data_IF_890377852681
#
_entry.id   IF_890377852681
#
_cell.length_a   1.000
_cell.length_b   1.000
_cell.length_c   1.000
_cell.angle_alpha   90.00
_cell.angle_beta   90.00
_cell.angle_gamma   90.00
#
_symmetry.space_group_name_H-M   'P 1'
#
loop_
_entity.id
_entity.type
_entity.pdbx_description
1 polymer ?
#
# COMPACT_ATOMS: atom_id res chain seq x y z
N UNK A 1 -15.66 -8.65 6.58
CA UNK A 1 -15.47 -9.27 5.02
C UNK A 1 -16.14 -10.66 4.34
N UNK A 2 -15.96 -11.08 3.63
CA UNK A 2 -17.07 -11.84 2.49
C UNK A 2 -17.89 -13.44 2.72
N UNK A 3 -18.03 -13.38 4.55
CA UNK A 3 -18.85 -14.38 5.40
C UNK A 3 -18.73 -15.81 4.63
N UNK A 4 -17.49 -15.87 3.73
CA UNK A 4 -17.21 -17.34 3.25
C UNK A 4 -17.71 -17.24 1.54
N UNK A 5 -18.27 -16.39 1.38
CA UNK A 5 -18.79 -16.31 -0.12
C UNK A 5 -17.96 -16.56 -1.44
N UNK A 6 -16.62 -16.18 -0.43
CA UNK A 6 -15.58 -15.97 -2.08
C UNK A 6 -15.68 -14.35 -2.38
N UNK A 7 -17.16 -13.75 -2.48
CA UNK A 7 -17.06 -12.53 -3.13
C UNK A 7 -17.98 -11.29 -2.17
N UNK A 8 -17.57 -10.40 -2.74
CA UNK A 8 -18.27 -8.78 -1.83
C UNK A 8 -19.03 -8.64 -2.85
N UNK A 9 -20.75 -8.40 -2.07
CA UNK A 9 -21.43 -8.37 -2.85
C UNK A 9 -21.97 -7.05 -2.75
N UNK A 10 -22.73 -6.48 -3.36
CA UNK A 10 -23.86 -5.22 -2.88
C UNK A 10 -24.22 -4.58 -4.45
N UNK A 11 -25.51 -3.68 -3.63
CA UNK A 11 -26.01 -2.99 -4.72
C UNK A 11 -25.53 -1.67 -5.13
N UNK A 12 -25.73 -1.50 -6.63
CA UNK A 12 -25.08 -0.36 -7.13
C UNK A 12 -25.77 0.15 -7.95
N UNK A 13 -26.17 1.66 -8.04
CA UNK A 13 -27.50 2.11 -9.22
C UNK A 13 -26.19 2.06 -10.35
N UNK A 14 -26.35 1.91 -12.05
CA UNK A 14 -25.81 1.48 -12.79
C UNK A 14 -26.63 2.60 -13.77
N UNK A 15 -26.72 3.67 -14.47
CA UNK A 15 -27.22 4.19 -15.25
C UNK A 15 -29.34 4.08 -15.52
N UNK A 16 -28.96 3.88 -13.60
CA UNK A 16 -30.53 4.37 -13.31
C UNK A 16 -31.35 2.64 -13.48
N UNK A 17 -30.26 1.95 -13.03
CA UNK A 17 -30.64 0.87 -12.60
C UNK A 17 -30.11 0.14 -11.91
N UNK A 18 -30.78 -0.61 -10.49
CA UNK A 18 -30.31 -1.19 -9.14
C UNK A 18 -29.66 -2.54 -10.10
N UNK A 19 -27.90 -2.67 -9.73
CA UNK A 19 -27.17 -3.60 -10.19
C UNK A 19 -26.84 -4.24 -8.81
N UNK A 20 -26.85 -5.81 -9.14
CA UNK A 20 -26.10 -6.37 -7.73
C UNK A 20 -24.29 -6.58 -8.49
N UNK A 21 -23.49 -5.93 -7.66
CA UNK A 21 -21.80 -6.03 -8.27
C UNK A 21 -21.47 -7.33 -7.40
N UNK A 22 -20.88 -7.76 -8.14
CA UNK A 22 -19.77 -8.72 -7.43
C UNK A 22 -18.22 -8.90 -7.30
N UNK A 23 -17.55 -8.89 -6.42
CA UNK A 23 -15.65 -8.64 -6.81
C UNK A 23 -15.41 -9.90 -5.84
N UNK A 24 -14.56 -10.25 -6.40
CA UNK A 24 -13.82 -11.09 -5.44
C UNK A 24 -13.49 -10.63 -4.14
N UNK A 25 -13.37 -11.52 -3.26
CA UNK A 25 -12.99 -11.56 -1.68
C UNK A 25 -11.45 -10.48 -1.64
N UNK A 26 -11.29 -9.65 -1.26
CA UNK A 26 -9.76 -8.92 -1.27
C UNK A 26 -8.70 -10.03 -0.50
N UNK A 27 -9.74 -10.75 0.59
CA UNK A 27 -8.71 -11.20 1.80
C UNK A 27 -8.51 -12.80 1.01
N UNK A 28 -8.35 -13.07 -0.26
CA UNK A 28 -8.24 -14.62 -0.79
C UNK A 28 -9.01 -15.55 -0.63
N UNK A 29 -10.70 -15.36 -0.07
CA UNK A 29 -10.98 -16.30 0.31
C UNK A 29 -12.23 -17.12 -1.00
N UNK A 30 -11.57 -16.68 -2.26
CA UNK A 30 -12.65 -17.22 -3.72
C UNK A 30 -11.56 -17.56 -4.63
N UNK A 31 -11.90 -18.86 -5.10
CA UNK A 31 -11.25 -19.75 -6.08
C UNK A 31 -10.33 -19.19 -7.16
N UNK A 32 -10.46 -18.36 -7.58
CA UNK A 32 -9.74 -17.27 -8.47
C UNK A 32 -8.59 -16.01 -7.75
N UNK A 33 -8.71 -16.10 -6.80
CA UNK A 33 -7.97 -14.96 -6.09
C UNK A 33 -7.18 -15.62 -4.37
N UNK A 34 -5.89 -15.78 -4.37
CA UNK A 34 -5.49 -15.87 -3.29
C UNK A 34 -4.30 -14.70 -2.79
N UNK A 35 -5.25 -14.63 -1.65
CA UNK A 35 -3.90 -13.37 -1.11
C UNK A 35 -2.83 -13.71 -1.06
N UNK A 36 -1.83 -12.53 -1.31
CA UNK A 36 -0.32 -13.24 -1.22
C UNK A 36 -0.08 -13.55 0.08
N UNK A 37 0.16 -12.96 0.93
CA UNK A 37 -0.23 -13.64 2.26
C UNK A 37 -0.59 -15.27 2.59
N UNK A 38 -1.17 -15.89 1.69
CA UNK A 38 -1.62 -17.29 1.98
C UNK A 38 -1.05 -18.16 0.83
N UNK A 39 -0.36 -17.28 0.10
CA UNK A 39 0.36 -18.18 -0.52
C UNK A 39 2.32 -18.20 -0.32
N UNK A 40 2.29 -17.85 1.23
CA UNK A 40 3.21 -17.62 2.28
C UNK A 40 4.24 -18.94 1.74
N UNK A 41 3.48 -20.05 1.60
CA UNK A 41 4.41 -21.31 1.63
C UNK A 41 4.74 -21.34 0.61
N UNK A 42 4.78 -20.84 -0.48
CA UNK A 42 5.66 -21.26 -1.99
C UNK A 42 6.24 -20.13 -2.38
N UNK A 43 6.25 -18.69 -0.93
CA UNK A 43 7.41 -17.88 -1.12
C UNK A 43 8.79 -18.63 -0.47
N UNK A 44 9.98 -18.62 -1.38
CA UNK A 44 10.98 -19.18 -0.52
C UNK A 44 11.00 -17.71 -0.18
N UNK A 45 11.44 -18.25 1.36
CA UNK A 45 11.87 -16.96 1.84
C UNK A 45 13.64 -17.50 1.99
N UNK A 46 14.14 -16.99 0.80
CA UNK A 46 15.36 -17.22 0.54
C UNK A 46 15.90 -15.92 1.72
N UNK A 47 17.46 -16.46 2.89
CA UNK A 47 17.70 -14.86 3.11
C UNK A 47 18.08 -14.17 2.28
N UNK A 48 17.97 -12.67 2.77
CA UNK A 48 17.93 -11.46 2.01
C UNK A 48 18.99 -11.31 0.77
N UNK A 49 18.89 -12.30 -0.19
CA UNK A 49 19.77 -12.23 -1.28
C UNK A 49 19.15 -10.88 -2.06
N UNK A 50 18.51 -10.61 -1.72
CA UNK A 50 17.50 -8.81 -2.81
C UNK A 50 18.67 -8.48 -3.33
N UNK A 51 18.89 -8.55 -4.88
CA UNK A 51 19.82 -7.90 -5.45
C UNK A 51 20.12 -6.17 -4.88
N UNK A 52 21.39 -5.94 -4.57
CA UNK A 52 21.34 -5.07 -3.92
C UNK A 52 20.58 -3.46 -4.89
N UNK A 53 19.54 -2.97 -4.85
CA UNK A 53 18.81 -2.47 -5.58
C UNK A 53 19.70 -1.48 -6.47
N UNK A 54 19.64 -1.06 -8.06
CA UNK A 54 20.32 -0.10 -8.68
C UNK A 54 19.89 1.06 -8.14
N UNK A 55 20.60 2.28 -8.15
CA UNK A 55 20.30 3.63 -7.88
C UNK A 55 19.58 4.12 -9.09
N UNK A 56 18.28 3.88 -9.00
CA UNK A 56 18.07 3.99 -10.61
C UNK A 56 16.98 5.45 -10.19
N UNK A 57 16.06 6.09 -11.44
CA UNK A 57 15.46 7.22 -11.34
C UNK A 57 14.37 7.39 -10.27
N UNK A 58 13.92 6.09 -9.93
CA UNK A 58 13.15 5.98 -9.12
C UNK A 58 13.24 6.02 -7.76
N UNK A 59 14.83 5.69 -6.89
CA UNK A 59 15.39 6.09 -6.52
C UNK A 59 15.68 7.31 -5.82
N UNK A 60 16.20 8.36 -7.49
CA UNK A 60 16.41 9.76 -7.30
C UNK A 60 15.22 10.72 -7.24
N UNK A 61 13.99 10.25 -7.77
CA UNK A 61 13.01 10.97 -7.55
C UNK A 61 12.24 10.36 -5.97
N UNK A 62 12.31 9.77 -5.41
CA UNK A 62 11.82 9.24 -3.92
C UNK A 62 12.76 10.24 -3.07
N UNK A 63 14.22 10.02 -3.21
CA UNK A 63 15.04 11.13 -2.75
C UNK A 63 14.12 12.69 -2.38
N UNK A 64 14.73 13.28 -3.96
CA UNK A 64 13.61 14.11 -4.38
C UNK A 64 12.77 14.84 -3.27
N UNK A 65 11.80 13.68 -3.66
CA UNK A 65 10.25 13.77 -3.30
C UNK A 65 10.25 13.79 -1.44
N UNK A 66 11.26 12.97 -0.96
CA UNK A 66 11.10 13.18 0.89
C UNK A 66 12.39 14.40 1.10
N UNK A 67 13.02 14.98 0.69
CA UNK A 67 13.58 16.50 0.53
C UNK A 67 13.08 17.38 0.74
N UNK A 68 11.62 17.65 -0.65
CA UNK A 68 10.50 18.90 -0.51
C UNK A 68 9.61 18.29 0.76
N UNK A 69 9.38 17.06 0.97
CA UNK A 69 8.54 17.27 2.32
C UNK A 69 8.94 17.40 3.71
N UNK A 70 10.08 16.68 3.65
CA UNK A 70 10.79 17.19 4.84
C UNK A 70 11.05 18.73 5.19
N UNK A 71 11.56 19.30 4.17
CA UNK A 71 11.42 20.96 4.13
C UNK A 71 10.10 21.41 4.10
N UNK A 72 9.10 21.18 4.05
CA UNK A 72 7.81 21.74 3.93
C UNK A 72 7.80 21.64 5.49
N UNK A 73 7.39 20.27 5.66
CA UNK A 73 7.38 19.59 7.19
C UNK A 73 8.38 20.86 8.14
N UNK A 74 9.85 21.08 8.17
CA UNK A 74 10.25 22.18 8.89
C UNK A 74 9.73 23.38 8.47
N UNK A 75 9.14 24.16 8.23
CA UNK A 75 8.77 25.46 7.72
C UNK A 75 7.43 25.13 8.30
N UNK A 76 6.62 24.35 8.52
CA UNK A 76 5.61 24.29 9.28
C UNK A 76 5.74 24.06 10.91
N UNK A 77 6.69 23.59 10.95
CA UNK A 77 7.18 23.28 12.42
C UNK A 77 7.21 22.08 13.21
N UNK A 78 7.14 21.35 11.97
CA UNK A 78 7.31 19.45 12.58
C UNK A 78 8.52 19.40 12.25
N UNK A 79 9.32 19.02 13.54
CA UNK A 79 10.79 18.49 13.26
C UNK A 79 11.15 16.81 13.55
N UNK A 80 11.65 16.29 12.65
CA UNK A 80 11.86 14.40 12.48
C UNK A 80 12.20 14.58 14.16
N UNK A 81 12.06 13.69 15.50
CA UNK A 81 12.86 13.56 16.85
C UNK A 81 12.82 14.73 17.63
N UNK A 82 11.77 15.61 17.87
CA UNK A 82 11.58 16.91 18.52
C UNK A 82 12.36 17.35 19.10
N UNK A 83 14.03 18.04 17.96
CA UNK A 83 14.80 19.00 18.19
C UNK A 83 14.06 19.94 17.96
N UNK A 84 13.38 21.00 18.81
CA UNK A 84 13.04 22.45 18.51
C UNK A 84 14.23 22.92 18.54
N UNK A 85 14.88 23.80 17.31
CA UNK A 85 15.62 24.98 17.31
C UNK A 85 15.09 25.85 18.55
N UNK A 86 15.80 25.87 19.72
CA UNK A 86 15.96 26.75 20.79
C UNK A 86 16.14 28.16 20.51
N UNK A 87 15.24 29.09 20.07
CA UNK A 87 15.11 30.57 19.40
C UNK A 87 15.88 30.98 19.86
N UNK A 88 16.87 31.92 19.34
CA UNK A 88 17.98 33.09 19.68
C UNK A 88 16.91 33.90 19.21
#
# INVERSE_FOLDING_TARGET
>A
MCAGSGVLSWQQPQWGVLRTIEMPCPAGCGEYWTHPAQEGDRVVQEPDDAPACPEGNVAAANRIGADFIRSALEHWGYYPNGDHPKGS
#
